data_IF_465826827026
#
_entry.id   IF_465826827026
#
_cell.length_a   1.000
_cell.length_b   1.000
_cell.length_c   1.000
_cell.angle_alpha   90.00
_cell.angle_beta   90.00
_cell.angle_gamma   90.00
#
_symmetry.space_group_name_H-M   'P 1'
#
loop_
_entity.id
_entity.type
_entity.pdbx_description
1 polymer ?
#
# COMPACT_ATOMS: atom_id res chain seq x y z
N UNK A 1 -19.98 -2.48 -6.84
CA UNK A 1 -18.66 -2.46 -5.21
C UNK A 1 -19.06 -2.11 -4.55
N UNK A 2 -18.92 -2.78 -3.28
CA UNK A 2 -18.88 -2.75 -1.84
C UNK A 2 -17.96 -1.47 -1.10
N UNK A 3 -18.24 -0.86 -0.61
CA UNK A 3 -17.61 0.30 0.07
C UNK A 3 -17.41 0.07 1.76
N UNK A 4 -16.60 -0.42 2.03
CA UNK A 4 -16.10 -0.04 3.55
C UNK A 4 -15.94 1.27 4.20
N UNK A 5 -16.62 1.69 5.28
CA UNK A 5 -16.37 2.78 6.04
C UNK A 5 -16.39 2.32 7.50
N UNK A 6 -15.25 3.16 8.02
CA UNK A 6 -14.70 2.93 9.42
C UNK A 6 -14.95 1.68 9.97
N UNK A 7 -13.90 0.74 8.69
CA UNK A 7 -13.79 -0.77 9.22
C UNK A 7 -12.71 -1.15 10.07
N UNK A 8 -12.64 -2.31 10.79
CA UNK A 8 -11.33 -2.90 11.76
C UNK A 8 -11.21 -4.23 11.93
N UNK A 9 -10.08 -4.48 11.59
CA UNK A 9 -9.33 -6.08 11.79
C UNK A 9 -10.07 -6.11 12.54
N UNK A 10 -10.52 -6.61 13.70
CA UNK A 10 -10.56 -7.87 15.05
C UNK A 10 -9.59 -8.83 15.46
N UNK A 11 -8.58 -8.83 15.18
CA UNK A 11 -7.68 -10.21 15.35
C UNK A 11 -6.24 -9.69 15.44
N UNK A 12 -5.19 -10.82 15.79
CA UNK A 12 -3.97 -10.68 16.29
C UNK A 12 -3.03 -10.95 15.61
N UNK A 13 -3.53 -11.42 13.83
CA UNK A 13 -2.51 -11.82 13.06
C UNK A 13 -1.79 -10.57 11.95
N UNK A 14 -2.63 -10.69 10.80
CA UNK A 14 -1.71 -9.63 10.40
C UNK A 14 -2.75 -9.54 9.16
N UNK A 15 -2.29 -8.44 8.15
CA UNK A 15 -2.85 -8.20 6.86
C UNK A 15 -1.68 -8.52 5.87
N UNK A 16 -1.94 -8.89 4.39
CA UNK A 16 -1.13 -8.91 3.50
C UNK A 16 -1.67 -7.89 2.63
N UNK A 17 -1.01 -6.69 2.21
CA UNK A 17 -1.17 -5.86 1.25
C UNK A 17 -0.89 -6.43 -0.32
N UNK A 18 -1.81 -5.53 -1.12
CA UNK A 18 -0.88 -5.78 -2.79
C UNK A 18 0.51 -5.90 -2.88
N UNK A 19 1.28 -6.66 -3.45
CA UNK A 19 2.67 -6.71 -3.33
C UNK A 19 3.09 -7.00 -5.63
N UNK A 20 4.39 -6.11 -5.32
CA UNK A 20 4.88 -6.03 -6.88
C UNK A 20 5.65 -5.68 -6.83
N UNK A 21 6.67 -5.23 -8.12
CA UNK A 21 8.03 -4.83 -8.53
C UNK A 21 7.25 -3.26 -8.36
N UNK A 22 8.15 -2.81 -8.57
CA UNK A 22 8.07 -1.09 -9.10
C UNK A 22 7.42 -0.78 -10.11
N UNK A 23 7.94 -1.39 -11.06
CA UNK A 23 7.41 -1.59 -12.49
C UNK A 23 5.59 -1.86 -12.54
N UNK A 24 5.11 -2.18 -11.26
CA UNK A 24 3.91 -2.85 -11.12
C UNK A 24 2.94 -1.80 -11.05
N UNK A 25 3.52 -0.76 -10.21
CA UNK A 25 2.59 0.49 -9.20
C UNK A 25 1.39 0.61 -10.57
N UNK A 26 0.32 0.49 -10.03
CA UNK A 26 -0.49 1.61 -10.80
C UNK A 26 -0.24 2.56 -11.34
N UNK A 27 -0.81 2.67 -12.55
CA UNK A 27 -0.66 4.01 -13.58
C UNK A 27 -1.13 5.64 -13.24
N UNK A 28 -2.23 5.19 -12.49
CA UNK A 28 -2.90 6.30 -11.93
C UNK A 28 -3.49 6.02 -10.53
N UNK A 29 -2.18 6.24 -9.69
CA UNK A 29 -2.40 6.06 -8.57
C UNK A 29 -3.03 7.32 -7.58
N UNK A 30 -3.75 6.67 -6.86
CA UNK A 30 -4.82 7.69 -5.45
C UNK A 30 -3.84 7.92 -4.25
N UNK A 31 -4.12 9.30 -3.47
CA UNK A 31 -3.21 9.45 -2.59
C UNK A 31 -3.95 8.50 -1.58
N UNK A 32 -2.84 7.63 -0.69
CA UNK A 32 -3.17 6.77 0.23
C UNK A 32 -3.51 5.54 -0.16
N UNK A 33 -2.75 5.01 -1.10
CA UNK A 33 -3.31 3.73 -1.77
C UNK A 33 -1.58 3.44 -1.05
N UNK A 34 -1.43 2.12 -0.53
CA UNK A 34 -0.59 1.34 0.16
C UNK A 34 0.01 0.39 -0.58
N UNK A 35 0.44 -0.26 -0.61
CA UNK A 35 1.46 -2.05 -1.22
C UNK A 35 3.16 -1.98 -0.64
N UNK A 36 3.21 -3.52 -1.08
CA UNK A 36 4.43 -3.48 -1.19
C UNK A 36 5.26 -3.68 -1.93
N UNK A 37 6.54 -3.42 -2.26
CA UNK A 37 6.80 -3.32 -3.15
C UNK A 37 8.32 -4.31 -3.00
N UNK A 38 8.43 -5.25 -3.89
CA UNK A 38 8.98 -6.28 -3.58
C UNK A 38 10.54 -5.92 -4.35
N UNK A 39 10.43 -5.05 -5.70
CA UNK A 39 11.77 -4.35 -5.67
C UNK A 39 12.81 -4.02 -4.70
N UNK A 40 12.18 -2.87 -4.14
CA UNK A 40 12.58 -2.77 -3.17
C UNK A 40 12.34 -3.14 -1.05
N UNK A 41 11.70 -4.20 -1.40
CA UNK A 41 11.21 -4.58 0.02
C UNK A 41 10.98 -3.98 1.10
N UNK A 42 10.08 -2.98 0.68
CA UNK A 42 9.42 -2.02 1.63
C UNK A 42 8.44 -2.09 1.41
N UNK A 43 7.60 -1.65 2.39
CA UNK A 43 6.13 -1.39 2.01
C UNK A 43 6.00 0.49 1.27
N UNK A 44 5.02 0.91 1.22
CA UNK A 44 5.23 2.42 -0.07
C UNK A 44 3.82 2.58 0.37
N UNK A 45 3.80 3.93 0.19
CA UNK A 45 2.13 4.81 0.08
C UNK A 45 2.46 5.98 -0.47
N UNK A 46 1.29 5.87 -1.57
CA UNK A 46 1.63 7.29 -2.70
C UNK A 46 0.82 8.33 -2.12
N UNK A 47 1.43 9.33 -1.42
CA UNK A 47 1.06 10.63 -0.89
C UNK A 47 0.25 11.74 -2.06
N UNK A 48 -0.11 11.50 -3.25
CA UNK A 48 -0.76 12.35 -4.01
C UNK A 48 0.06 12.93 -5.19
N UNK A 49 1.57 12.54 -4.97
CA UNK A 49 2.10 13.71 -5.53
C UNK A 49 3.45 12.05 -6.47
N UNK A 50 3.90 11.35 -5.30
CA UNK A 50 4.90 10.30 -5.89
C UNK A 50 4.61 8.99 -4.41
N UNK A 51 5.02 8.04 -4.33
CA UNK A 51 5.48 6.87 -3.90
C UNK A 51 6.63 7.11 -3.48
N UNK A 52 5.98 6.92 -1.77
CA UNK A 52 7.41 7.01 -0.33
C UNK A 52 7.11 5.95 0.42
N UNK A 53 8.37 5.41 0.42
CA UNK A 53 8.14 4.44 1.42
C UNK A 53 7.77 4.45 3.04
N UNK A 54 6.77 3.24 3.40
CA UNK A 54 6.52 3.77 4.96
C UNK A 54 8.06 3.41 6.17
N UNK A 55 9.17 3.00 5.43
CA UNK A 55 10.28 2.57 6.05
C UNK A 55 11.14 3.97 6.76
N UNK A 56 11.41 3.63 8.26
CA UNK A 56 12.47 4.87 8.31
C UNK A 56 13.30 4.95 8.44
N UNK A 57 14.02 3.98 8.10
CA UNK A 57 15.37 3.33 8.29
C UNK A 57 15.83 3.45 6.74
#
# INVERSE_FOLDING_TARGET
MATLKNSSINDTGYIRPAAGTTAQRPGTPSAGMIRWNTTDTKMEVYDGTEWKALSTN
#
